data_IF_289564515259
#
_entry.id   IF_289564515259
#
_cell.length_a   1.000
_cell.length_b   1.000
_cell.length_c   1.000
_cell.angle_alpha   90.00
_cell.angle_beta   90.00
_cell.angle_gamma   90.00
#
_symmetry.space_group_name_H-M   'P 1'
#
loop_
_entity.id
_entity.type
_entity.pdbx_description
1 polymer ?
#
# COMPACT_ATOMS: atom_id res chain seq x y z
N UNK A 1 5.69 35.87 -9.80
CA UNK A 1 5.14 35.95 -8.69
C UNK A 1 3.98 35.08 -8.73
N UNK A 2 3.66 34.12 -8.71
CA UNK A 2 2.42 32.64 -9.29
C UNK A 2 3.01 31.67 -8.59
N UNK A 3 2.46 31.11 -7.88
CA UNK A 3 2.88 29.64 -7.43
C UNK A 3 2.54 28.95 -7.93
N UNK A 4 3.33 27.13 -7.75
CA UNK A 4 2.55 26.23 -8.10
C UNK A 4 1.11 25.44 -7.88
N UNK A 5 0.26 24.44 -8.98
CA UNK A 5 -0.36 23.86 -8.41
C UNK A 5 0.06 22.55 -9.15
N UNK A 6 0.39 21.45 -8.86
CA UNK A 6 0.51 20.16 -9.29
C UNK A 6 -0.23 19.84 -8.84
N UNK A 7 -1.73 19.25 -9.09
CA UNK A 7 -2.77 18.50 -8.64
C UNK A 7 -2.72 17.07 -9.70
N UNK A 8 -2.40 15.66 -9.22
CA UNK A 8 -2.71 14.79 -9.70
C UNK A 8 -4.33 14.38 -9.93
N UNK A 9 -4.86 15.25 -10.93
CA UNK A 9 -6.34 14.68 -11.54
C UNK A 9 -6.07 13.31 -11.95
N UNK A 10 -6.85 12.26 -11.38
CA UNK A 10 -6.92 10.71 -12.01
C UNK A 10 -7.47 9.94 -11.35
N UNK A 11 -9.16 9.23 -11.01
CA UNK A 11 -9.83 9.64 -11.81
C UNK A 11 -10.98 8.61 -11.23
N UNK A 12 -11.74 9.61 -10.56
CA UNK A 12 -12.87 8.60 -10.31
C UNK A 12 -14.04 8.22 -12.04
N UNK A 13 -14.30 7.22 -11.87
CA UNK A 13 -14.98 6.37 -12.84
C UNK A 13 -15.16 6.89 -14.19
N UNK A 14 -13.97 6.08 -15.32
CA UNK A 14 -14.83 5.80 -17.13
C UNK A 14 -14.37 4.40 -17.08
N UNK A 15 -15.80 3.80 -17.31
CA UNK A 15 -15.67 2.52 -17.76
C UNK A 15 -15.05 2.33 -19.01
N UNK A 16 -14.36 1.58 -18.83
CA UNK A 16 -13.83 0.85 -19.87
C UNK A 16 -14.73 -0.90 -20.12
N UNK A 17 -15.80 -0.22 -20.85
CA UNK A 17 -16.64 -1.48 -21.81
C UNK A 17 -15.62 -1.81 -22.89
N UNK A 18 -15.37 -3.07 -22.82
CA UNK A 18 -14.16 -3.57 -23.77
C UNK A 18 -13.54 -4.46 -23.24
N UNK A 19 -14.29 -5.72 -23.40
CA UNK A 19 -13.39 -6.98 -24.07
C UNK A 19 -12.02 -7.52 -23.20
N UNK A 20 -12.10 -7.89 -21.93
CA UNK A 20 -11.26 -8.80 -21.65
C UNK A 20 -11.63 -9.75 -20.80
N UNK A 21 -11.94 -10.77 -21.37
CA UNK A 21 -12.17 -12.08 -20.43
C UNK A 21 -11.54 -12.12 -19.09
N UNK A 22 -12.62 -12.32 -17.93
CA UNK A 22 -12.09 -13.03 -16.28
C UNK A 22 -10.99 -12.77 -15.85
N UNK A 23 -10.76 -11.34 -16.04
CA UNK A 23 -9.55 -11.03 -14.27
C UNK A 23 -10.15 -9.71 -14.00
N UNK A 24 -10.00 -10.13 -12.53
CA UNK A 24 -10.30 -8.90 -11.53
C UNK A 24 -8.50 -8.59 -10.72
N UNK A 25 -7.71 -7.53 -10.92
CA UNK A 25 -6.80 -7.09 -9.60
C UNK A 25 -7.44 -5.56 -9.20
N UNK A 26 -7.23 -6.40 -7.93
CA UNK A 26 -7.60 -5.19 -6.68
C UNK A 26 -6.05 -4.63 -6.12
N UNK A 27 -5.65 -3.48 -5.74
CA UNK A 27 -4.10 -2.98 -4.94
C UNK A 27 -4.90 -2.27 -3.61
N UNK A 28 -4.11 -1.84 -2.74
CA UNK A 28 -3.79 -1.58 -1.43
C UNK A 28 -2.84 -0.86 -1.61
N UNK A 29 -2.41 0.27 -0.70
CA UNK A 29 -1.56 0.87 -0.33
C UNK A 29 -1.42 1.17 0.90
N UNK A 30 -0.91 1.41 1.64
CA UNK A 30 0.00 1.65 3.48
C UNK A 30 0.86 2.21 3.54
N UNK A 31 0.86 3.23 4.38
CA UNK A 31 2.46 3.67 4.18
C UNK A 31 2.60 3.95 6.04
N UNK A 32 4.34 3.51 5.93
CA UNK A 32 4.50 3.67 7.57
C UNK A 32 5.59 4.61 7.26
N UNK A 33 5.55 5.43 8.52
CA UNK A 33 6.64 6.63 8.69
C UNK A 33 6.85 6.09 10.24
N UNK A 34 8.04 7.40 10.39
CA UNK A 34 8.87 7.36 12.19
C UNK A 34 8.57 8.67 12.62
N UNK A 35 7.25 8.84 13.36
CA UNK A 35 7.46 10.37 13.67
C UNK A 35 8.43 10.31 15.22
N UNK A 36 9.33 9.53 15.66
CA UNK A 36 10.15 9.43 16.95
C UNK A 36 10.86 8.55 16.22
N UNK A 37 12.55 8.43 16.94
CA UNK A 37 13.23 7.51 16.64
C UNK A 37 12.44 6.33 18.04
N UNK A 38 12.88 5.09 16.98
CA UNK A 38 12.34 3.69 17.43
C UNK A 38 10.66 3.52 17.14
N UNK A 39 10.06 4.54 17.13
CA UNK A 39 8.29 4.35 17.03
C UNK A 39 8.15 4.35 15.37
N UNK A 40 7.27 3.61 15.17
CA UNK A 40 6.99 3.32 13.65
C UNK A 40 5.51 3.33 13.51
N UNK A 41 4.94 4.18 12.87
CA UNK A 41 3.62 4.18 12.61
C UNK A 41 3.14 3.84 11.67
N UNK A 42 2.24 3.01 11.60
CA UNK A 42 1.32 1.74 10.20
C UNK A 42 -0.18 3.42 10.19
N UNK A 43 -0.31 3.74 8.93
CA UNK A 43 -1.56 4.56 8.53
C UNK A 43 -2.37 3.72 7.81
N UNK A 44 -3.24 3.25 8.52
CA UNK A 44 -5.02 2.33 8.05
C UNK A 44 -5.82 3.69 8.12
N UNK A 45 -7.04 2.94 7.85
CA UNK A 45 -8.07 3.24 7.22
C UNK A 45 -8.61 3.34 8.68
N UNK A 46 -8.51 2.57 9.32
CA UNK A 46 -9.69 2.16 11.01
C UNK A 46 -8.61 3.40 12.18
N UNK A 47 -7.72 3.62 11.36
CA UNK A 47 -6.33 4.62 12.55
C UNK A 47 -4.83 4.23 12.44
N UNK A 48 -4.20 5.14 13.02
CA UNK A 48 -2.97 5.01 13.03
C UNK A 48 -2.58 3.84 14.37
N UNK A 49 -1.05 3.14 13.89
CA UNK A 49 -1.17 1.91 14.90
C UNK A 49 0.60 2.41 15.28
N UNK A 50 0.67 2.20 16.30
CA UNK A 50 2.33 2.49 16.56
C UNK A 50 3.05 1.02 16.91
N UNK A 51 4.39 0.67 16.50
CA UNK A 51 5.15 -0.30 16.77
C UNK A 51 6.58 0.29 17.27
N UNK A 52 7.40 -0.31 18.19
CA UNK A 52 8.50 -0.01 18.33
C UNK A 52 9.42 -1.32 17.75
N UNK A 53 9.12 -1.63 16.49
CA UNK A 53 10.14 -2.12 15.22
C UNK A 53 9.64 -2.03 14.04
N UNK A 54 10.59 -1.62 13.30
CA UNK A 54 10.43 -1.67 11.66
C UNK A 54 9.96 -2.63 11.19
N UNK A 55 10.58 -3.92 11.48
CA UNK A 55 9.75 -5.27 10.59
C UNK A 55 8.40 -5.71 11.34
N UNK A 56 8.39 -5.51 12.62
CA UNK A 56 6.58 -5.22 12.96
C UNK A 56 5.83 -4.53 11.99
N UNK A 57 6.07 -3.47 12.06
CA UNK A 57 5.24 -2.35 11.36
C UNK A 57 5.08 -2.57 9.78
N UNK A 58 5.95 -3.14 9.40
CA UNK A 58 6.11 -3.28 7.76
C UNK A 58 5.11 -5.00 7.24
N UNK A 59 5.69 -5.87 8.15
CA UNK A 59 4.77 -6.84 8.52
C UNK A 59 3.03 -6.92 8.87
N UNK A 60 3.13 -5.89 9.62
CA UNK A 60 1.43 -5.58 9.64
C UNK A 60 0.61 -4.58 8.59
N UNK A 61 1.57 -4.02 7.95
CA UNK A 61 1.16 -3.09 7.22
C UNK A 61 1.18 -3.70 5.25
N UNK A 62 1.58 -5.30 5.19
CA UNK A 62 1.95 -5.38 4.33
C UNK A 62 0.75 -6.90 4.74
N UNK A 63 0.22 -7.59 5.75
CA UNK A 63 -0.64 -8.45 6.19
C UNK A 63 -2.11 -7.48 5.99
N UNK A 64 -2.08 -6.05 6.13
CA UNK A 64 -3.13 -5.39 5.97
C UNK A 64 -3.68 -4.78 4.72
N UNK A 65 -2.61 -4.40 4.20
CA UNK A 65 -2.07 -4.43 2.54
C UNK A 65 -3.21 -5.63 1.72
N UNK A 66 -2.78 -6.82 1.86
CA UNK A 66 -3.07 -7.82 1.48
C UNK A 66 -4.29 -8.28 1.91
N UNK A 67 -4.91 -8.49 2.82
CA UNK A 67 -6.19 -8.27 3.57
C UNK A 67 -7.39 -7.62 2.90
N UNK A 68 -6.66 -5.82 2.56
CA UNK A 68 -7.73 -5.38 2.33
C UNK A 68 -7.78 -5.15 0.82
N UNK A 69 -7.18 -5.57 -0.06
CA UNK A 69 -6.64 -5.85 -1.29
C UNK A 69 -7.42 -7.06 -2.13
N UNK A 70 -7.54 -8.33 -0.91
CA UNK A 70 -8.08 -9.76 -1.30
C UNK A 70 -9.58 -8.98 -1.25
N UNK A 71 -10.13 -8.55 -0.09
CA UNK A 71 -11.53 -7.97 0.40
C UNK A 71 -12.22 -7.44 -0.50
N UNK A 72 -11.25 -6.08 -0.97
CA UNK A 72 -11.94 -5.11 -2.35
C UNK A 72 -12.18 -6.38 -3.72
N UNK A 73 -11.27 -7.44 -4.23
CA UNK A 73 -11.14 -8.41 -5.03
C UNK A 73 -12.57 -9.20 -5.53
N UNK A 74 -12.60 -9.99 -3.84
CA UNK A 74 -14.02 -10.88 -3.44
C UNK A 74 -15.26 -9.84 -3.53
N UNK A 75 -15.37 -8.42 -2.94
CA UNK A 75 -16.28 -7.88 -3.61
C UNK A 75 -16.72 -7.50 -4.72
N UNK A 76 -15.40 -7.41 -5.96
CA UNK A 76 -15.84 -7.53 -7.22
C UNK A 76 -16.38 -8.76 -7.88
N UNK A 77 -16.29 -9.56 -7.12
CA UNK A 77 -16.77 -11.13 -7.67
C UNK A 77 -15.44 -12.04 -7.72
N UNK A 78 -14.11 -11.72 -7.69
CA UNK A 78 -12.88 -12.29 -8.29
C UNK A 78 -12.92 -13.86 -7.81
N UNK A 79 -12.73 -14.71 -8.32
CA UNK A 79 -12.09 -16.34 -7.87
C UNK A 79 -11.13 -16.24 -8.31
N UNK A 80 -10.32 -17.61 -7.29
CA UNK A 80 -9.01 -18.17 -7.49
C UNK A 80 -7.95 -16.93 -7.05
N UNK A 81 -8.12 -16.22 -6.06
CA UNK A 81 -7.58 -15.22 -5.74
C UNK A 81 -5.84 -14.81 -5.14
N UNK A 82 -5.21 -14.67 -6.19
CA UNK A 82 -3.81 -15.00 -5.67
C UNK A 82 -3.36 -13.20 -5.43
N UNK A 83 -2.50 -13.61 -4.27
CA UNK A 83 -2.20 -12.21 -3.35
C UNK A 83 -0.41 -12.33 -3.90
N UNK A 84 -0.41 -10.86 -3.80
CA UNK A 84 1.16 -10.49 -3.83
C UNK A 84 1.02 -9.01 -3.05
N UNK A 85 2.46 -9.18 -2.70
CA UNK A 85 3.39 -7.52 -2.03
C UNK A 85 4.18 -6.75 -2.42
N UNK A 86 4.38 -5.84 -2.22
CA UNK A 86 5.93 -4.92 -2.36
C UNK A 86 5.90 -4.40 -1.51
N UNK A 87 7.25 -3.82 -0.77
CA UNK A 87 7.74 -3.15 0.22
C UNK A 87 8.48 -2.37 -0.87
N UNK A 88 8.38 -1.07 -0.58
CA UNK A 88 9.06 -0.13 -1.02
C UNK A 88 9.49 0.82 0.34
N UNK A 89 10.56 0.69 0.68
CA UNK A 89 11.25 0.82 1.86
C UNK A 89 12.60 2.18 2.02
N UNK A 90 12.23 3.32 2.12
CA UNK A 90 12.76 4.38 1.83
C UNK A 90 13.85 4.79 3.32
N UNK A 91 15.58 3.83 2.96
CA UNK A 91 16.29 4.37 4.20
C UNK A 91 17.42 5.30 3.54
N UNK A 92 17.84 6.49 4.32
CA UNK A 92 19.31 7.08 3.93
C UNK A 92 20.49 6.13 5.03
N UNK A 93 21.40 6.25 4.23
CA UNK A 93 22.79 5.86 5.13
C UNK A 93 22.99 6.95 5.31
N UNK A 94 23.65 7.00 6.83
CA UNK A 94 24.38 8.24 7.50
C UNK A 94 25.82 7.87 8.19
N UNK A 95 26.74 8.95 7.63
CA UNK A 95 28.44 8.25 8.53
C UNK A 95 28.37 7.44 9.46
N UNK A 96 28.89 6.64 9.92
CA UNK A 96 29.08 5.77 10.85
C UNK A 96 28.46 4.48 10.97
N UNK A 97 27.93 3.72 10.06
CA UNK A 97 27.32 2.42 9.94
C UNK A 97 26.23 3.35 10.71
N UNK A 98 25.17 4.17 10.12
CA UNK A 98 24.03 4.64 10.93
C UNK A 98 22.80 4.37 9.51
N UNK A 99 21.83 4.31 9.87
CA UNK A 99 20.27 4.13 9.19
C UNK A 99 19.39 5.16 9.37
N UNK A 100 18.98 6.09 8.26
CA UNK A 100 17.60 6.76 8.85
C UNK A 100 16.58 6.52 8.02
N UNK A 101 15.51 6.15 8.90
CA UNK A 101 14.47 5.67 7.77
C UNK A 101 13.36 6.80 7.79
N UNK A 102 13.21 6.86 6.32
CA UNK A 102 12.36 7.84 6.08
C UNK A 102 11.09 8.17 5.76
N UNK A 103 10.53 6.70 5.17
CA UNK A 103 9.45 6.45 5.35
C UNK A 103 9.08 4.69 4.52
N UNK A 104 7.97 4.39 4.54
CA UNK A 104 7.75 3.09 3.82
C UNK A 104 6.61 3.25 3.29
N UNK A 105 6.34 2.65 1.61
CA UNK A 105 5.39 2.13 0.90
C UNK A 105 5.27 0.52 0.66
N UNK A 106 4.05 0.29 1.45
CA UNK A 106 3.70 -1.01 1.52
C UNK A 106 2.41 -1.44 0.64
N UNK A 107 2.47 -1.97 -0.56
CA UNK A 107 1.69 -2.68 -1.76
C UNK A 107 0.89 -3.95 -1.74
N UNK A 108 -0.15 -3.87 -1.32
CA UNK A 108 -0.60 -5.39 -1.61
C UNK A 108 -1.76 -5.36 -2.35
N UNK A 109 -1.46 -6.61 -3.26
CA UNK A 109 -2.18 -6.70 -4.41
C UNK A 109 -3.18 -8.15 -4.77
N UNK A 110 -4.29 -7.73 -5.02
CA UNK A 110 -4.81 -9.44 -5.24
C UNK A 110 -5.36 -9.31 -6.74
N UNK A 111 -5.09 -10.87 -6.67
CA UNK A 111 -5.06 -11.05 -8.74
C UNK A 111 -6.23 -12.01 -9.01
N UNK A 112 -7.39 -12.13 -9.61
CA UNK A 112 -7.96 -13.23 -9.54
C UNK A 112 -9.14 -13.22 -10.71
N UNK A 113 -10.22 -14.12 -11.11
CA UNK A 113 -10.55 -14.19 -12.49
C UNK A 113 -12.11 -13.80 -12.38
N UNK A 114 -12.79 -13.46 -13.24
CA UNK A 114 -14.36 -13.23 -13.43
C UNK A 114 -14.85 -14.40 -13.63
N UNK A 115 -15.94 -14.98 -13.66
CA UNK A 115 -16.62 -15.80 -13.72
C UNK A 115 -17.97 -15.58 -14.61
#
# INVERSE_FOLDING_TARGET
>A
MGAELIVPEDADVAGAVGAAAGSIRQRSTITVTQPSDGIFRVHLLNGPIDFNSMDAALKHAEDTACDDAKAKAEAAGARGIVLSSMRDVNIVQLPGDKELFIEAAIHGMATGTLR
#
